data_IF_479164029567
#
_entry.id   IF_479164029567
#
_cell.length_a   1.000
_cell.length_b   1.000
_cell.length_c   1.000
_cell.angle_alpha   90.00
_cell.angle_beta   90.00
_cell.angle_gamma   90.00
#
_symmetry.space_group_name_H-M   'P 1'
#
loop_
_entity.id
_entity.type
_entity.pdbx_description
1 polymer ?
#
# COMPACT_ATOMS: atom_id res chain seq x y z
N UNK A 1 -7.57 4.92 2.82
CA UNK A 1 -6.46 4.80 3.76
C UNK A 1 -5.95 3.57 4.18
N UNK A 2 -6.67 2.25 4.10
CA UNK A 2 -6.17 0.99 4.43
C UNK A 2 -5.32 0.61 3.50
N UNK A 3 -5.53 0.81 2.10
CA UNK A 3 -4.99 0.41 1.34
C UNK A 3 -3.26 0.87 0.79
N UNK A 4 -3.25 2.26 2.01
CA UNK A 4 -1.80 3.11 1.70
C UNK A 4 -1.14 2.17 2.80
N UNK A 5 -1.42 2.12 4.07
CA UNK A 5 -0.57 0.12 4.39
C UNK A 5 -0.12 -0.85 3.83
N UNK A 6 -1.45 -1.03 3.16
CA UNK A 6 -1.10 -2.49 2.25
C UNK A 6 -0.07 -1.96 1.34
N UNK A 7 0.11 -1.15 0.73
CA UNK A 7 1.01 -0.78 -0.19
C UNK A 7 2.58 -0.77 0.49
N UNK A 8 2.67 -0.05 1.67
CA UNK A 8 3.90 -0.69 2.63
C UNK A 8 4.45 -2.08 2.78
N UNK A 9 3.30 -2.43 3.42
CA UNK A 9 3.40 -4.23 3.89
C UNK A 9 3.63 -4.83 2.45
N UNK A 10 3.08 -4.91 1.14
CA UNK A 10 3.48 -5.25 0.10
C UNK A 10 4.78 -4.83 -0.60
N UNK A 11 5.31 -3.94 -0.11
CA UNK A 11 7.36 -3.68 -0.54
C UNK A 11 7.95 -4.44 0.96
N UNK A 12 7.52 -4.47 2.06
CA UNK A 12 8.28 -4.92 2.68
C UNK A 12 7.82 -6.14 2.73
N UNK A 13 6.78 -6.94 2.32
CA UNK A 13 6.57 -8.65 2.05
C UNK A 13 6.90 -8.89 0.56
N UNK A 14 7.16 -7.74 -0.34
CA UNK A 14 7.71 -8.42 -1.38
C UNK A 14 6.77 -9.06 -2.54
N UNK A 15 5.22 -9.23 -2.01
CA UNK A 15 4.10 -9.28 -2.83
C UNK A 15 2.47 -9.09 -2.78
N UNK A 16 2.16 -9.11 -3.46
CA UNK A 16 0.71 -8.36 -3.56
C UNK A 16 0.01 -9.38 -2.13
N UNK A 17 0.09 -10.58 -2.27
CA UNK A 17 -1.13 -11.67 -1.49
C UNK A 17 -0.85 -11.92 -0.14
N UNK A 18 -0.02 -10.41 0.27
CA UNK A 18 0.45 -11.15 2.29
C UNK A 18 1.34 -12.05 2.81
N UNK A 19 1.96 -12.93 1.77
CA UNK A 19 3.03 -13.40 2.14
C UNK A 19 4.41 -12.82 1.81
N UNK A 20 5.18 -13.63 2.43
CA UNK A 20 6.73 -13.22 2.23
C UNK A 20 7.57 -13.73 1.18
N UNK A 21 7.90 -12.98 0.78
CA UNK A 21 8.97 -14.00 -0.45
C UNK A 21 10.09 -13.61 -0.32
N UNK A 22 11.35 -14.87 -0.50
CA UNK A 22 12.45 -15.02 -0.62
C UNK A 22 13.14 -13.82 -0.53
N UNK A 23 12.67 -13.30 -1.58
CA UNK A 23 13.71 -11.98 -1.84
C UNK A 23 13.21 -10.63 -1.37
N UNK A 24 12.64 -10.51 -0.54
CA UNK A 24 12.37 -9.44 0.12
C UNK A 24 12.83 -8.53 0.99
N UNK A 25 12.54 -7.09 1.19
CA UNK A 25 13.06 -6.49 2.85
C UNK A 25 12.39 -7.33 4.44
N UNK A 26 11.60 -8.24 4.18
CA UNK A 26 10.91 -8.71 5.09
C UNK A 26 12.25 -10.02 5.63
N UNK A 27 12.45 -10.84 4.33
CA UNK A 27 13.45 -12.01 4.41
C UNK A 27 15.17 -11.50 4.65
N UNK A 28 15.34 -10.03 4.16
CA UNK A 28 16.83 -9.88 4.20
C UNK A 28 16.78 -9.41 5.91
N UNK A 29 15.52 -8.99 6.40
CA UNK A 29 15.57 -8.23 7.56
C UNK A 29 15.40 -9.53 8.90
N UNK A 30 14.82 -10.70 8.64
CA UNK A 30 14.63 -11.77 9.06
C UNK A 30 16.35 -12.61 9.45
N UNK A 31 16.69 -12.41 8.37
CA UNK A 31 18.28 -13.25 8.31
C UNK A 31 18.88 -12.06 8.81
N UNK A 32 19.62 -10.79 9.14
CA UNK A 32 20.20 -9.80 9.65
C UNK A 32 20.04 -9.56 10.60
N UNK A 33 19.11 -8.94 11.25
CA UNK A 33 18.23 -8.53 12.34
C UNK A 33 16.53 -8.99 12.51
N UNK A 34 16.97 -9.93 13.37
CA UNK A 34 15.22 -10.70 13.26
C UNK A 34 14.32 -10.04 14.27
N UNK A 35 15.11 -9.27 15.34
CA UNK A 35 14.09 -8.48 16.34
C UNK A 35 13.48 -6.82 15.69
N UNK A 36 14.31 -6.36 14.15
CA UNK A 36 13.57 -5.04 13.47
C UNK A 36 12.52 -6.12 12.29
N UNK A 37 12.82 -7.23 11.79
CA UNK A 37 12.17 -8.13 11.59
C UNK A 37 10.49 -7.84 11.92
N UNK A 38 10.83 -8.66 12.94
CA UNK A 38 9.47 -8.88 14.06
C UNK A 38 8.63 -7.28 14.26
N UNK A 39 9.55 -6.63 14.58
CA UNK A 39 9.38 -5.42 14.92
C UNK A 39 8.43 -4.65 14.02
N UNK A 40 9.02 -4.61 12.81
CA UNK A 40 8.43 -4.29 11.96
C UNK A 40 7.28 -4.71 11.41
N UNK A 41 7.11 -5.55 11.15
CA UNK A 41 5.75 -6.63 10.85
C UNK A 41 5.07 -6.44 11.87
N UNK A 42 5.09 -6.25 13.38
CA UNK A 42 3.87 -6.32 14.29
C UNK A 42 3.49 -4.58 13.87
N UNK A 43 4.32 -3.43 13.77
CA UNK A 43 3.71 -2.01 13.39
C UNK A 43 3.33 -1.63 12.06
N UNK A 44 3.65 -2.39 11.45
CA UNK A 44 2.58 -2.62 9.65
C UNK A 44 0.91 -2.90 10.24
N UNK A 45 1.34 -4.38 10.90
CA UNK A 45 0.03 -4.78 11.23
C UNK A 45 -1.00 -4.22 12.11
N UNK A 46 -0.14 -3.42 13.24
CA UNK A 46 -0.86 -2.47 14.05
C UNK A 46 -1.30 -1.09 13.41
N UNK A 47 -0.65 -0.88 12.42
CA UNK A 47 -1.10 0.47 11.85
C UNK A 47 -2.59 0.39 10.88
N UNK A 48 -2.45 -0.68 9.92
CA UNK A 48 -3.61 -1.65 9.30
C UNK A 48 -4.58 -1.34 9.76
N UNK A 49 -4.40 -2.28 11.38
CA UNK A 49 -5.29 -2.89 11.99
C UNK A 49 -6.21 -0.74 12.49
N UNK A 50 -5.50 -0.59 13.47
CA UNK A 50 -5.57 0.99 13.96
C UNK A 50 -6.72 1.84 12.79
N UNK A 51 -6.47 1.88 11.38
CA UNK A 51 -7.29 2.09 10.59
C UNK A 51 -8.38 1.79 10.12
N UNK A 52 -8.31 0.91 10.07
CA UNK A 52 -9.65 -0.15 9.62
C UNK A 52 -10.78 0.11 10.52
N UNK A 53 -9.88 0.09 11.98
CA UNK A 53 -11.08 0.09 13.10
C UNK A 53 -11.19 1.91 13.62
N UNK A 54 -11.16 2.72 12.73
CA UNK A 54 -11.34 3.91 12.58
C UNK A 54 -13.13 3.91 12.51
N UNK A 55 -13.70 5.10 13.36
CA UNK A 55 -15.12 5.12 13.05
C UNK A 55 -15.90 5.87 11.76
N UNK A 56 -16.73 4.79 11.35
CA UNK A 56 -17.14 5.74 9.75
C UNK A 56 -18.41 5.87 10.06
N UNK A 57 -18.90 6.95 9.40
CA UNK A 57 -18.03 7.57 7.94
C UNK A 57 -16.86 8.17 8.61
N UNK A 58 -15.77 8.11 8.22
CA UNK A 58 -14.66 9.15 8.14
C UNK A 58 -14.75 10.47 8.68
N UNK A 59 -15.48 11.15 7.82
CA UNK A 59 -15.60 12.52 7.38
C UNK A 59 -16.62 12.96 8.77
N UNK A 60 -17.40 12.07 9.19
CA UNK A 60 -18.15 12.44 10.26
C UNK A 60 -17.43 12.06 11.95
N UNK A 61 -16.19 11.36 11.99
CA UNK A 61 -16.00 11.01 13.29
C UNK A 61 -14.09 11.50 12.86
N UNK A 62 -13.70 12.70 12.51
CA UNK A 62 -12.71 12.61 12.50
C UNK A 62 -11.96 12.98 14.12
N UNK A 63 -12.63 13.90 14.71
CA UNK A 63 -12.22 14.21 16.14
C UNK A 63 -12.49 12.87 17.23
N UNK A 64 -12.87 11.60 16.51
CA UNK A 64 -12.71 10.16 17.17
C UNK A 64 -11.58 9.72 17.56
N UNK A 65 -11.21 9.21 19.02
CA UNK A 65 -10.25 8.69 19.53
C UNK A 65 -9.34 7.52 18.69
N UNK A 66 -9.88 7.13 18.50
CA UNK A 66 -9.68 5.97 17.41
C UNK A 66 -8.91 6.44 15.78
N UNK A 67 -8.97 7.81 15.34
CA UNK A 67 -8.30 8.22 14.76
C UNK A 67 -7.02 8.54 14.92
N UNK A 68 -6.73 9.58 16.35
CA UNK A 68 -5.76 9.87 16.96
C UNK A 68 -4.69 8.44 17.16
N UNK A 69 -5.50 7.13 17.50
CA UNK A 69 -4.43 5.97 17.77
C UNK A 69 -3.89 5.49 16.48
N UNK A 70 -4.95 5.47 15.62
CA UNK A 70 -4.55 5.34 13.55
C UNK A 70 -3.15 6.12 13.63
N UNK A 71 -3.13 7.48 14.22
CA UNK A 71 -2.62 8.63 13.82
C UNK A 71 -0.87 8.24 14.78
N UNK A 72 -1.22 7.51 15.59
CA UNK A 72 -0.03 6.93 16.57
C UNK A 72 0.75 5.72 16.05
N UNK A 73 -0.11 4.97 15.01
CA UNK A 73 0.19 3.49 15.08
C UNK A 73 1.00 3.67 13.99
N UNK A 74 0.76 4.99 12.81
CA UNK A 74 1.40 5.04 11.53
C UNK A 74 2.51 5.73 11.97
N UNK A 75 2.67 6.79 13.16
CA UNK A 75 4.01 7.63 13.24
C UNK A 75 4.86 6.54 14.05
N UNK A 76 4.45 5.58 14.91
CA UNK A 76 5.41 4.60 15.07
C UNK A 76 6.38 4.02 14.11
N UNK A 77 5.25 3.30 13.34
CA UNK A 77 6.06 2.68 11.70
C UNK A 77 7.14 3.20 11.11
N UNK A 78 6.47 4.85 10.84
CA UNK A 78 6.61 5.65 9.94
C UNK A 78 8.67 6.11 10.82
N UNK A 79 8.53 6.24 12.07
CA UNK A 79 9.70 6.20 12.88
C UNK A 79 10.95 5.26 13.01
N UNK A 80 10.09 3.67 12.33
CA UNK A 80 10.62 2.35 12.61
C UNK A 80 11.50 2.46 11.61
N UNK A 81 10.78 2.47 10.33
CA UNK A 81 11.03 2.49 8.82
C UNK A 81 12.38 3.55 8.58
N UNK A 82 11.90 4.85 8.95
CA UNK A 82 13.21 5.85 8.84
C UNK A 82 14.39 5.66 9.50
N UNK A 83 14.42 5.17 10.72
CA UNK A 83 15.68 5.22 11.99
C UNK A 83 16.46 4.18 11.94
N UNK A 84 15.67 2.83 11.56
CA UNK A 84 15.80 1.72 11.59
C UNK A 84 16.25 0.71 10.29
N UNK A 85 14.89 0.23 9.60
CA UNK A 85 15.11 -0.13 8.47
C UNK A 85 15.44 0.08 7.34
N UNK A 86 15.62 1.84 7.08
CA UNK A 86 16.68 2.21 6.30
C UNK A 86 17.87 2.24 6.13
N UNK A 87 18.19 2.53 7.06
CA UNK A 87 19.60 2.39 7.34
C UNK A 87 20.08 1.02 7.47
N UNK A 88 19.38 0.56 7.84
CA UNK A 88 19.83 -1.16 7.54
C UNK A 88 19.90 -1.94 6.50
N UNK A 89 19.27 -1.21 5.44
CA UNK A 89 19.04 -1.36 3.92
C UNK A 89 20.36 -0.85 3.54
N UNK A 90 20.38 0.74 3.67
CA UNK A 90 21.23 1.70 2.88
C UNK A 90 22.79 0.85 3.51
N UNK A 91 23.40 -0.05 4.45
CA UNK A 91 24.05 -0.96 4.84
C UNK A 91 24.14 -1.93 4.13
N UNK A 92 23.19 -2.57 3.63
CA UNK A 92 23.45 -3.66 2.40
C UNK A 92 24.16 -3.75 1.39
N UNK A 93 24.61 -4.87 0.80
CA UNK A 93 25.49 -4.65 -0.19
C UNK A 93 24.39 -5.19 -1.91
N UNK A 94 25.00 -4.37 -2.76
CA UNK A 94 24.08 -4.22 -3.85
C UNK A 94 23.92 -5.81 -3.47
N UNK A 95 24.86 -6.68 -4.04
CA UNK A 95 24.45 -8.33 -4.32
C UNK A 95 23.05 -8.60 -3.47
N UNK A 96 23.30 -8.36 -2.25
CA UNK A 96 21.96 -8.71 -1.40
C UNK A 96 20.37 -7.72 -1.74
N UNK A 97 20.83 -6.49 -2.29
CA UNK A 97 19.94 -5.73 -2.41
C UNK A 97 18.90 -6.27 -3.85
N UNK A 98 19.97 -6.14 -5.15
CA UNK A 98 19.68 -6.22 -6.37
C UNK A 98 18.40 -7.57 -6.67
N UNK A 99 18.06 -8.58 -5.98
CA UNK A 99 17.32 -9.81 -5.76
C UNK A 99 15.77 -9.37 -5.23
N UNK A 100 16.48 -8.38 -4.28
CA UNK A 100 14.86 -7.65 -3.65
C UNK A 100 14.42 -6.35 -4.40
N UNK A 101 14.81 -5.64 -5.20
CA UNK A 101 14.45 -4.75 -6.04
C UNK A 101 13.95 -5.39 -7.08
N UNK A 102 14.59 -6.63 -7.70
CA UNK A 102 13.48 -7.00 -8.97
C UNK A 102 12.96 -7.78 -8.82
N UNK A 103 12.60 -8.39 -7.86
CA UNK A 103 11.92 -8.71 -6.98
C UNK A 103 10.52 -8.46 -6.70
N UNK A 104 10.88 -7.08 -6.04
CA UNK A 104 9.72 -5.81 -5.64
C UNK A 104 9.05 -4.79 -7.25
N UNK A 105 9.74 -4.93 -8.23
CA UNK A 105 9.76 -3.93 -9.01
C UNK A 105 8.19 -5.68 -9.93
N UNK A 106 9.13 -6.89 -10.29
CA UNK A 106 8.33 -7.67 -11.20
C UNK A 106 7.39 -8.13 -10.58
N UNK A 107 6.76 -8.20 -9.21
CA UNK A 107 5.78 -8.55 -8.10
C UNK A 107 4.98 -8.08 -7.77
N UNK A 108 5.20 -6.50 -7.45
CA UNK A 108 4.57 -5.29 -6.46
C UNK A 108 4.68 -4.69 -7.37
N UNK A 109 5.46 -3.88 -8.01
CA UNK A 109 4.87 -2.38 -8.86
C UNK A 109 4.20 -2.89 -10.10
N UNK A 110 5.02 -3.74 -10.91
CA UNK A 110 4.25 -3.95 -12.52
C UNK A 110 2.94 -4.50 -12.30
N UNK A 111 2.70 -5.52 -11.30
CA UNK A 111 1.08 -6.13 -11.35
C UNK A 111 0.12 -5.06 -10.74
N UNK A 112 0.98 -4.13 -9.77
CA UNK A 112 -0.32 -3.35 -9.25
C UNK A 112 -0.48 -2.33 -10.24
N UNK A 113 0.27 -1.46 -11.24
CA UNK A 113 0.02 -0.69 -12.15
C UNK A 113 -1.05 -1.44 -13.46
N UNK A 114 -0.85 -2.90 -13.60
CA UNK A 114 -1.58 -3.66 -14.76
C UNK A 114 -2.71 -3.64 -14.01
N UNK A 115 -3.27 -3.87 -12.50
CA UNK A 115 -4.50 -4.26 -12.19
C UNK A 115 -5.00 -2.26 -12.19
N UNK A 116 -4.35 -1.39 -11.80
CA UNK A 116 -4.50 -0.31 -12.27
C UNK A 116 -4.78 0.44 -13.20
N UNK A 117 -4.59 -0.08 -14.34
CA UNK A 117 -4.98 0.23 -16.04
C UNK A 117 -6.22 -0.36 -16.48
N UNK A 118 -6.30 -1.94 -15.91
CA UNK A 118 -7.61 -2.68 -15.96
C UNK A 118 -8.64 -1.98 -15.24
N UNK A 119 -8.52 -1.67 -14.23
CA UNK A 119 -9.63 -0.78 -13.19
C UNK A 119 -10.27 0.45 -13.96
N UNK A 120 -9.05 1.07 -14.52
CA UNK A 120 -9.43 2.49 -15.01
C UNK A 120 -10.20 2.31 -16.40
N UNK A 121 -9.57 0.91 -17.06
CA UNK A 121 -10.69 0.88 -18.40
C UNK A 121 -11.99 0.41 -18.16
N UNK A 122 -12.14 -0.42 -16.92
CA UNK A 122 -13.81 -0.89 -16.31
C UNK A 122 -14.02 0.38 -15.86
N UNK A 123 -13.55 1.36 -14.98
CA UNK A 123 -14.37 2.45 -14.44
C UNK A 123 -14.91 3.19 -16.28
N UNK A 124 -14.19 3.46 -16.73
CA UNK A 124 -14.27 4.76 -18.39
C UNK A 124 -15.04 3.97 -18.47
N UNK A 125 -15.73 2.03 -18.89
CA UNK A 125 -16.32 1.93 -19.48
C UNK A 125 -18.13 1.92 -18.81
N UNK A 126 -18.09 1.83 -17.49
CA UNK A 126 -19.64 2.57 -16.36
C UNK A 126 -19.51 4.09 -16.64
N UNK A 127 -19.10 4.60 -16.59
CA UNK A 127 -18.71 6.29 -16.64
C UNK A 127 -19.73 6.85 -18.19
N UNK A 128 -18.78 5.51 -19.03
CA UNK A 128 -19.87 5.97 -20.52
C UNK A 128 -21.17 5.59 -20.20
N UNK A 129 -21.68 4.59 -19.81
CA UNK A 129 -22.26 3.68 -19.63
C UNK A 129 -23.47 4.87 -19.09
N UNK A 130 -23.46 5.12 -17.93
CA UNK A 130 -23.86 6.03 -16.83
C UNK A 130 -24.21 7.23 -17.89
N UNK A 131 -23.74 7.92 -18.45
CA UNK A 131 -23.80 8.88 -19.06
C UNK A 131 -24.44 8.91 -20.38
N UNK A 132 -24.66 7.69 -20.81
CA UNK A 132 -25.89 7.49 -22.07
C UNK A 132 -27.33 6.74 -21.76
N UNK A 133 -26.94 5.87 -20.25
CA UNK A 133 -28.44 5.44 -20.05
C UNK A 133 -28.55 5.76 -18.62
N UNK A 134 -28.63 7.47 -17.51
CA UNK A 134 -28.62 7.38 -16.45
C UNK A 134 -29.57 6.74 -15.68
N UNK A 135 -29.34 6.11 -14.50
CA UNK A 135 -30.36 5.49 -13.58
C UNK A 135 -29.23 5.42 -12.77
N UNK A 136 -30.06 5.01 -11.85
CA UNK A 136 -30.01 4.71 -10.31
C UNK A 136 -28.73 3.25 -10.55
N UNK A 137 -28.96 2.21 -11.23
CA UNK A 137 -27.99 1.07 -11.29
C UNK A 137 -26.90 1.55 -12.10
N UNK A 138 -27.14 2.34 -13.08
CA UNK A 138 -25.64 2.83 -13.70
C UNK A 138 -25.05 3.35 -13.20
N UNK A 139 -25.54 4.72 -11.93
CA UNK A 139 -24.72 5.21 -11.08
C UNK A 139 -24.14 4.39 -10.04
N UNK A 140 -24.64 3.59 -9.52
CA UNK A 140 -24.07 2.52 -8.87
C UNK A 140 -22.86 2.00 -9.39
N UNK A 141 -23.15 0.98 -10.73
CA UNK A 141 -21.99 0.45 -11.30
C UNK A 141 -20.79 1.57 -11.58
N UNK A 142 -21.12 2.38 -11.79
CA UNK A 142 -19.91 4.16 -12.12
C UNK A 142 -18.99 3.81 -10.37
N UNK A 143 -20.12 3.99 -9.62
CA UNK A 143 -19.51 4.41 -8.35
C UNK A 143 -18.74 3.17 -7.43
N UNK A 144 -18.87 2.00 -8.18
CA UNK A 144 -18.69 0.26 -7.44
C UNK A 144 -16.86 0.14 -8.21
N UNK A 145 -17.11 0.48 -9.43
CA UNK A 145 -15.32 0.94 -10.50
C UNK A 145 -14.89 1.45 -9.92
N UNK A 146 -15.12 2.80 -9.85
CA UNK A 146 -14.63 4.14 -9.03
C UNK A 146 -14.25 3.26 -7.81
N UNK A 147 -14.74 2.69 -7.09
CA UNK A 147 -14.30 2.25 -5.86
C UNK A 147 -12.98 1.13 -5.94
N UNK A 148 -13.13 0.69 -7.15
CA UNK A 148 -12.45 -0.54 -6.95
C UNK A 148 -11.09 -0.13 -7.99
N UNK A 149 -11.53 1.19 -8.81
CA UNK A 149 -9.81 1.39 -9.51
C UNK A 149 -9.13 2.42 -8.46
N UNK A 150 -9.39 2.80 -7.31
CA UNK A 150 -8.77 4.04 -6.30
C UNK A 150 -7.99 2.53 -5.72
N UNK A 151 -8.77 1.39 -5.01
CA UNK A 151 -7.69 0.26 -4.46
C UNK A 151 -6.23 -0.16 -4.80
N UNK A 152 -5.79 -0.04 -6.55
CA UNK A 152 -4.82 -0.58 -6.85
C UNK A 152 -3.93 1.09 -6.85
N UNK A 153 -4.25 2.49 -6.95
CA UNK A 153 -4.15 3.16 -6.80
C UNK A 153 -3.56 3.68 -5.22
N UNK A 154 -4.08 3.09 -4.40
CA UNK A 154 -3.46 3.91 -2.93
C UNK A 154 -2.81 2.43 -3.20
N UNK A 155 -2.71 1.76 -3.41
CA UNK A 155 -1.65 0.43 -3.26
C UNK A 155 -0.21 0.96 -4.10
N UNK A 156 -0.33 1.71 -4.59
CA UNK A 156 0.83 2.48 -5.87
C UNK A 156 1.26 3.71 -4.86
N UNK A 157 1.05 4.00 -3.73
CA UNK A 157 1.50 5.18 -3.00
C UNK A 157 3.45 5.00 -2.49
N UNK A 158 3.60 3.84 -2.30
CA UNK A 158 4.58 2.87 -1.86
C UNK A 158 5.54 3.18 -2.76
N UNK A 159 5.54 3.20 -4.27
CA UNK A 159 6.48 4.22 -5.03
C UNK A 159 6.13 5.03 -6.05
N UNK A 160 5.50 6.06 -5.39
CA UNK A 160 5.49 6.87 -5.90
C UNK A 160 6.77 8.17 -5.65
N UNK A 161 8.00 8.09 -6.57
CA UNK A 161 8.76 8.25 -6.15
C UNK A 161 9.94 8.35 -7.61
N UNK A 162 11.41 9.12 -7.75
CA UNK A 162 11.67 9.10 -8.84
C UNK A 162 11.07 10.29 -10.17
N UNK A 163 10.93 9.35 -11.47
CA UNK A 163 10.16 10.17 -12.47
C UNK A 163 8.73 10.45 -12.67
N UNK A 164 7.82 9.16 -11.51
CA UNK A 164 6.52 9.00 -11.07
C UNK A 164 5.97 10.26 -10.53
N UNK A 165 6.92 11.06 -9.16
CA UNK A 165 6.98 11.55 -8.04
C UNK A 165 6.93 13.31 -9.22
N UNK A 166 8.22 13.29 -10.05
CA UNK A 166 8.12 14.66 -10.65
C UNK A 166 7.45 14.65 -12.08
N UNK A 167 6.56 13.86 -12.33
CA UNK A 167 5.15 14.16 -13.23
C UNK A 167 3.96 14.23 -12.78
N UNK A 168 3.84 14.40 -10.90
CA UNK A 168 2.41 14.50 -10.54
C UNK A 168 1.62 15.26 -10.07
#
# INVERSE_FOLDING_TARGET
>A
YSNNILSIRNAFNGTTDGKEASSSIASYLKAKNNALYEQTKKEINAAYNAIKGMASPFRSHIGNSSVTEAQKACATLEATLTNSVKPALLNATESELEPIIKNYVDVVVVPTYELLVTRNVALNTAVRNLANNPSTATFELAANAWMQAREPWEMSEAFLFGPVADLG
#
